data_IF_385706491057
#
_entry.id   IF_385706491057
#
_cell.length_a   1.000
_cell.length_b   1.000
_cell.length_c   1.000
_cell.angle_alpha   90.00
_cell.angle_beta   90.00
_cell.angle_gamma   90.00
#
_symmetry.space_group_name_H-M   'P 1'
#
loop_
_entity.id
_entity.type
_entity.pdbx_description
1 polymer ?
#
# COMPACT_ATOMS: atom_id res chain seq x y z
N UNK A 1 8.18 -0.33 -52.55
CA UNK A 1 7.57 -0.55 -51.54
C UNK A 1 6.88 -2.34 -51.13
N UNK A 2 6.70 -2.72 -52.36
CA UNK A 2 6.05 -3.82 -52.34
C UNK A 2 7.38 -4.67 -52.68
N UNK A 3 8.45 -4.83 -52.93
CA UNK A 3 9.61 -6.03 -52.68
C UNK A 3 9.88 -6.31 -51.41
N UNK A 4 10.10 -5.16 -50.27
CA UNK A 4 10.36 -5.75 -48.50
C UNK A 4 9.54 -6.71 -48.43
N UNK A 5 7.87 -6.20 -48.65
CA UNK A 5 7.25 -7.23 -48.07
C UNK A 5 7.07 -8.47 -48.48
N UNK A 6 7.60 -8.99 -49.26
CA UNK A 6 7.79 -10.26 -49.64
C UNK A 6 8.46 -10.93 -49.52
N UNK A 7 9.98 -10.64 -49.20
CA UNK A 7 10.97 -10.95 -48.57
C UNK A 7 11.06 -11.42 -47.41
N UNK A 8 10.14 -10.40 -46.56
CA UNK A 8 9.79 -10.68 -45.24
C UNK A 8 8.44 -12.03 -45.23
N UNK A 9 8.21 -12.40 -45.95
CA UNK A 9 6.90 -13.56 -45.80
C UNK A 9 7.56 -14.74 -45.94
N UNK A 10 8.62 -14.69 -46.36
CA UNK A 10 9.59 -16.29 -47.49
C UNK A 10 10.31 -17.08 -46.17
N UNK A 11 11.26 -15.95 -45.13
CA UNK A 11 11.88 -16.81 -44.48
C UNK A 11 11.36 -16.91 -43.05
N UNK A 12 9.75 -16.64 -42.54
CA UNK A 12 9.02 -17.42 -41.43
C UNK A 12 8.65 -18.53 -41.32
N UNK A 13 8.38 -19.28 -42.67
CA UNK A 13 7.68 -20.75 -42.37
C UNK A 13 8.79 -21.76 -42.99
N UNK A 14 10.39 -21.35 -42.63
CA UNK A 14 11.56 -23.39 -42.38
C UNK A 14 12.18 -22.66 -41.19
N UNK A 15 11.79 -21.92 -40.27
CA UNK A 15 12.77 -21.66 -38.63
C UNK A 15 11.17 -22.52 -37.71
N UNK A 16 11.28 -23.50 -37.51
CA UNK A 16 10.09 -24.37 -36.64
C UNK A 16 11.22 -24.24 -35.10
N UNK A 17 11.68 -23.07 -34.39
CA UNK A 17 11.71 -22.47 -33.52
C UNK A 17 10.55 -22.54 -32.60
N UNK A 18 10.03 -23.62 -32.27
CA UNK A 18 9.07 -23.52 -31.09
C UNK A 18 10.18 -22.68 -29.75
N UNK A 19 9.87 -21.46 -29.94
CA UNK A 19 10.04 -21.09 -28.38
C UNK A 19 8.95 -21.26 -27.67
N UNK A 20 8.83 -22.30 -26.99
CA UNK A 20 8.48 -22.59 -25.74
C UNK A 20 8.87 -21.56 -24.56
N UNK A 21 8.15 -20.32 -24.49
CA UNK A 21 8.10 -19.15 -23.59
C UNK A 21 7.46 -20.31 -22.59
N UNK A 22 8.30 -20.82 -21.53
CA UNK A 22 7.67 -21.29 -20.05
C UNK A 22 7.35 -19.81 -19.87
N UNK A 23 6.06 -19.33 -19.51
CA UNK A 23 5.32 -18.24 -18.80
C UNK A 23 5.73 -18.74 -17.42
N UNK A 24 6.93 -17.80 -16.55
CA UNK A 24 7.24 -18.57 -15.28
C UNK A 24 5.75 -17.92 -14.72
N UNK A 25 5.07 -19.05 -14.01
CA UNK A 25 3.78 -18.47 -13.64
C UNK A 25 4.27 -17.48 -12.41
N UNK A 26 3.57 -16.33 -12.49
CA UNK A 26 3.97 -15.47 -11.63
C UNK A 26 2.86 -15.63 -10.34
N UNK A 27 3.30 -15.97 -9.06
CA UNK A 27 2.39 -15.58 -8.03
C UNK A 27 2.72 -14.40 -7.38
N UNK A 28 1.43 -13.21 -6.88
CA UNK A 28 1.37 -12.70 -5.98
C UNK A 28 0.66 -13.19 -4.55
N UNK A 29 1.26 -12.18 -3.83
CA UNK A 29 0.76 -12.17 -2.58
C UNK A 29 0.16 -10.67 -2.50
N UNK A 30 -1.57 -10.65 -2.26
CA UNK A 30 -2.26 -9.13 -2.04
C UNK A 30 -3.27 -9.49 -0.88
N UNK A 31 -2.64 -8.39 -0.29
CA UNK A 31 -3.57 -8.14 1.01
C UNK A 31 -4.39 -6.62 0.90
N UNK A 32 -5.63 -6.67 1.20
CA UNK A 32 -6.67 -6.00 1.31
C UNK A 32 -6.49 -4.92 2.79
N UNK A 33 -7.36 -4.18 2.55
CA UNK A 33 -7.37 -3.30 3.28
C UNK A 33 -8.52 -3.89 4.96
N UNK A 34 -8.56 -3.26 6.02
CA UNK A 34 -9.44 -3.63 7.38
C UNK A 34 -8.85 -3.03 8.37
N UNK A 35 -8.40 -1.86 8.21
CA UNK A 35 -7.61 -1.31 10.11
C UNK A 35 -7.22 -2.09 10.51
N UNK A 36 -7.31 -2.52 11.90
CA UNK A 36 -7.01 -3.47 12.83
C UNK A 36 -6.75 -4.43 12.59
N UNK A 37 -7.90 -4.90 11.50
CA UNK A 37 -7.88 -6.22 11.22
C UNK A 37 -6.19 -6.87 10.14
N UNK A 38 -5.69 -5.97 9.85
CA UNK A 38 -4.47 -5.92 9.36
C UNK A 38 -3.57 -6.97 10.03
N UNK A 39 -3.61 -6.84 11.18
CA UNK A 39 -2.65 -7.46 12.01
C UNK A 39 -3.16 -9.49 12.22
N UNK A 40 -5.01 -9.72 11.12
CA UNK A 40 -4.74 -10.48 10.93
C UNK A 40 -4.32 -11.36 9.40
N UNK A 41 -4.04 -10.39 8.53
CA UNK A 41 -3.27 -10.41 7.36
C UNK A 41 -1.95 -10.74 7.54
N UNK A 42 -1.38 -10.27 8.56
CA UNK A 42 -0.37 -10.09 8.94
C UNK A 42 0.13 -11.49 9.60
N UNK A 43 -0.44 -11.92 10.30
CA UNK A 43 -0.42 -13.75 10.64
C UNK A 43 -0.59 -14.73 9.87
N UNK A 44 -1.56 -14.47 8.52
CA UNK A 44 -1.34 -14.96 7.59
C UNK A 44 -0.74 -15.29 6.88
N UNK A 45 0.20 -13.91 6.25
CA UNK A 45 0.98 -13.99 5.48
C UNK A 45 2.38 -14.63 6.15
N UNK A 46 2.61 -14.61 7.58
CA UNK A 46 3.44 -15.47 8.41
C UNK A 46 3.59 -16.68 8.26
N UNK A 47 2.34 -17.30 8.30
CA UNK A 47 2.26 -18.48 8.03
C UNK A 47 2.58 -18.80 6.70
N UNK A 48 2.19 -18.26 5.86
CA UNK A 48 2.28 -18.38 4.23
C UNK A 48 4.19 -18.59 4.10
N UNK A 49 4.48 -17.78 4.57
CA UNK A 49 5.78 -17.17 3.89
C UNK A 49 7.11 -18.14 5.11
N UNK A 50 6.68 -18.10 6.37
CA UNK A 50 7.95 -19.18 7.33
C UNK A 50 7.07 -20.30 7.30
N UNK A 51 5.84 -20.53 7.51
CA UNK A 51 5.94 -22.32 7.83
C UNK A 51 5.35 -23.36 6.07
N UNK A 52 4.66 -22.26 5.15
CA UNK A 52 4.67 -22.97 3.98
C UNK A 52 6.03 -22.33 3.20
N UNK A 53 6.15 -21.55 3.48
CA UNK A 53 7.37 -21.31 2.78
C UNK A 53 7.49 -21.45 1.23
N UNK A 54 6.18 -20.36 1.29
CA UNK A 54 5.72 -20.14 -0.17
C UNK A 54 6.85 -18.68 -0.58
N UNK A 55 7.08 -18.76 -2.06
CA UNK A 55 7.82 -17.26 -2.43
C UNK A 55 6.54 -16.63 -3.33
N UNK A 56 6.97 -15.44 -3.46
CA UNK A 56 5.96 -14.50 -4.34
C UNK A 56 6.87 -13.80 -4.99
N UNK A 57 6.27 -13.38 -6.31
CA UNK A 57 7.12 -12.33 -7.06
C UNK A 57 6.37 -11.11 -7.25
N UNK A 58 5.25 -10.76 -6.41
CA UNK A 58 4.63 -9.87 -6.74
C UNK A 58 3.77 -9.57 -5.39
N UNK A 59 3.87 -8.17 -4.68
CA UNK A 59 2.94 -8.03 -3.77
C UNK A 59 2.32 -7.05 -4.03
N UNK A 60 1.21 -6.87 -3.44
CA UNK A 60 -0.15 -6.01 -3.69
C UNK A 60 -0.68 -5.49 -2.31
N UNK A 61 -0.96 -4.54 -1.89
CA UNK A 61 -1.65 -3.70 -0.16
C UNK A 61 -2.57 -2.88 -1.26
N UNK A 62 -3.64 -2.71 -0.36
CA UNK A 62 -4.31 -1.52 0.12
C UNK A 62 -4.52 -1.32 1.44
N UNK A 63 -4.67 0.19 1.64
CA UNK A 63 -4.77 0.76 2.73
C UNK A 63 -3.70 -0.50 3.93
N UNK A 64 -4.35 -0.89 5.32
CA UNK A 64 -3.60 -1.68 6.12
C UNK A 64 -2.42 -2.63 5.50
N UNK A 65 -2.97 -3.09 4.59
CA UNK A 65 -1.98 -4.14 3.33
C UNK A 65 -1.12 -3.30 2.75
N UNK A 66 -1.34 -2.34 2.84
CA UNK A 66 -0.03 -1.37 2.25
C UNK A 66 1.11 -1.28 3.02
N UNK A 67 0.76 -1.25 4.56
CA UNK A 67 1.73 -0.83 5.49
C UNK A 67 2.49 -2.78 5.83
N UNK A 68 2.02 -3.39 5.09
CA UNK A 68 2.31 -4.81 5.72
C UNK A 68 3.46 -5.37 4.17
N UNK A 69 2.98 -5.24 2.86
CA UNK A 69 3.53 -5.65 1.93
C UNK A 69 5.11 -5.89 1.55
N UNK A 70 5.78 -4.48 1.71
CA UNK A 70 7.05 -3.96 1.94
C UNK A 70 7.99 -4.44 3.00
N UNK A 71 7.40 -4.80 4.12
CA UNK A 71 7.90 -5.34 5.29
C UNK A 71 7.97 -6.91 4.62
N UNK A 72 6.79 -7.48 4.06
CA UNK A 72 6.44 -8.90 4.10
C UNK A 72 7.42 -9.20 3.47
N UNK A 73 7.93 -8.73 1.75
CA UNK A 73 8.79 -8.85 0.29
C UNK A 73 10.28 -8.87 1.31
N UNK A 74 10.42 -7.95 2.55
CA UNK A 74 11.90 -8.48 3.41
C UNK A 74 11.56 -9.70 4.24
N UNK A 75 10.85 -10.03 4.25
CA UNK A 75 10.83 -11.06 5.35
C UNK A 75 10.61 -10.37 6.57
N UNK A 76 10.48 -9.30 6.90
CA UNK A 76 10.33 -8.47 8.23
C UNK A 76 9.59 -8.65 9.10
N UNK A 77 8.80 -9.94 9.53
CA UNK A 77 7.53 -10.40 9.85
C UNK A 77 8.00 -9.71 11.63
N UNK A 78 8.67 -9.82 12.23
CA UNK A 78 8.76 -9.84 13.97
C UNK A 78 8.80 -8.29 13.70
N UNK A 79 9.17 -7.51 13.07
CA UNK A 79 8.90 -5.54 12.67
C UNK A 79 7.74 -5.57 12.89
N UNK A 80 6.44 -6.59 11.74
CA UNK A 80 5.36 -5.65 11.55
C UNK A 80 4.62 -6.16 12.90
N UNK A 81 4.90 -7.71 13.55
CA UNK A 81 4.39 -7.69 14.84
C UNK A 81 4.63 -6.50 16.09
N UNK A 82 6.12 -6.05 15.85
CA UNK A 82 6.13 -5.14 17.03
C UNK A 82 5.26 -3.88 16.87
N UNK A 83 5.18 -3.12 15.53
CA UNK A 83 4.36 -2.24 15.01
C UNK A 83 3.42 -2.46 15.10
N UNK A 84 2.59 -3.10 15.02
CA UNK A 84 0.97 -3.62 15.13
C UNK A 84 0.74 -3.82 16.61
N UNK A 85 1.62 -4.17 17.35
CA UNK A 85 1.24 -4.39 18.73
C UNK A 85 1.46 -3.20 19.67
N UNK A 86 2.54 -1.93 19.41
CA UNK A 86 2.45 -0.65 20.00
C UNK A 86 2.16 0.51 19.61
N UNK A 87 1.36 0.41 18.09
CA UNK A 87 0.56 0.98 17.87
C UNK A 87 -1.00 2.01 18.45
N UNK A 88 -0.20 3.32 18.15
CA UNK A 88 -1.79 3.99 19.24
C UNK A 88 -2.07 5.13 18.70
N UNK A 89 -2.97 5.74 18.37
CA UNK A 89 -4.14 6.76 17.94
C UNK A 89 -3.27 7.62 17.57
N UNK A 90 -2.53 8.43 18.91
CA UNK A 90 -1.32 9.68 18.47
C UNK A 90 0.04 9.14 17.61
N UNK A 91 -0.11 7.80 17.29
CA UNK A 91 1.15 7.53 16.02
C UNK A 91 0.34 7.86 14.86
N UNK A 92 -1.12 7.40 14.86
CA UNK A 92 -1.93 7.42 13.40
C UNK A 92 -2.15 9.23 13.01
N UNK A 93 -2.72 9.81 14.24
CA UNK A 93 -3.50 11.02 13.77
C UNK A 93 -2.64 12.17 14.75
N UNK A 94 -2.38 13.33 13.76
CA UNK A 94 -2.20 14.67 14.69
C UNK A 94 -3.43 15.34 14.51
N UNK A 95 -4.64 14.89 14.34
CA UNK A 95 -5.83 15.54 14.85
C UNK A 95 -6.90 14.78 14.60
N UNK A 96 -6.73 13.94 16.04
CA UNK A 96 -7.96 12.66 15.65
C UNK A 96 -9.47 12.78 15.63
N UNK A 97 -10.18 12.13 15.00
CA UNK A 97 -11.80 12.44 14.96
C UNK A 97 -12.48 12.00 15.71
N UNK A 98 -11.82 11.09 16.58
CA UNK A 98 -12.35 10.16 17.84
C UNK A 98 -12.16 10.01 19.25
N UNK A 99 -13.31 9.47 19.88
CA UNK A 99 -13.09 9.49 21.33
C UNK A 99 -13.17 8.20 21.29
N UNK A 100 -12.25 7.82 22.48
CA UNK A 100 -12.40 5.99 22.55
C UNK A 100 -12.68 6.29 24.19
N UNK A 101 -13.52 5.85 24.63
CA UNK A 101 -14.00 5.65 26.18
C UNK A 101 -14.25 4.35 26.48
N UNK A 102 -13.35 3.92 27.11
CA UNK A 102 -13.06 2.28 27.56
C UNK A 102 -13.65 2.25 29.14
N UNK A 103 -14.68 1.47 29.11
CA UNK A 103 -15.21 1.42 30.57
C UNK A 103 -15.31 -0.72 30.35
N UNK A 104 -14.22 -1.20 31.11
CA UNK A 104 -14.15 -2.33 31.44
C UNK A 104 -13.66 -3.22 30.19
N UNK A 105 -14.35 -4.23 29.59
CA UNK A 105 -14.09 -4.72 28.55
C UNK A 105 -14.19 -3.86 27.26
N UNK A 106 -15.16 -3.33 27.59
CA UNK A 106 -16.30 -2.72 26.66
C UNK A 106 -15.30 -1.28 25.64
N UNK A 107 -14.94 -1.03 24.80
CA UNK A 107 -14.66 0.38 24.08
C UNK A 107 -15.67 0.85 22.91
N UNK A 108 -16.26 2.08 23.78
CA UNK A 108 -17.11 2.91 22.93
C UNK A 108 -16.67 3.85 22.10
N UNK A 109 -16.64 3.80 21.10
CA UNK A 109 -16.36 4.82 19.62
C UNK A 109 -17.26 6.14 19.41
N UNK A 110 -16.94 7.39 19.59
CA UNK A 110 -17.25 8.20 19.23
C UNK A 110 -16.89 9.50 18.65
N UNK A 111 -17.46 10.39 18.00
CA UNK A 111 -16.97 11.36 16.63
C UNK A 111 -16.82 12.33 18.07
N UNK A 112 -15.12 12.98 18.00
CA UNK A 112 -14.66 14.44 18.72
C UNK A 112 -14.96 15.67 17.61
N UNK A 113 -16.66 16.13 18.39
CA UNK A 113 -16.78 16.91 17.16
C UNK A 113 -16.00 18.35 17.69
N UNK A 114 -14.99 18.56 18.78
CA UNK A 114 -14.81 19.47 19.22
C UNK A 114 -13.29 19.37 17.88
N UNK A 115 -12.39 18.51 17.97
CA UNK A 115 -11.60 18.78 16.91
C UNK A 115 -12.18 18.46 14.75
N UNK A 116 -13.15 18.03 15.30
CA UNK A 116 -13.66 17.93 14.03
C UNK A 116 -14.15 19.38 13.57
N UNK A 117 -14.61 19.99 14.00
CA UNK A 117 -14.96 21.99 13.95
C UNK A 117 -13.64 22.42 13.79
N UNK A 118 -12.71 21.89 14.46
CA UNK A 118 -11.67 22.83 14.56
C UNK A 118 -10.74 22.53 13.34
N UNK A 119 -10.84 21.32 12.64
CA UNK A 119 -10.70 21.16 11.35
C UNK A 119 -10.87 21.89 9.83
N UNK A 120 -12.73 21.81 10.54
CA UNK A 120 -13.23 23.09 9.37
C UNK A 120 -12.77 24.74 9.46
N UNK A 121 -12.48 25.15 10.72
CA UNK A 121 -12.26 26.29 11.03
C UNK A 121 -10.54 26.10 10.15
N UNK A 122 -9.87 25.31 10.42
CA UNK A 122 -8.47 25.55 9.53
C UNK A 122 -8.27 25.37 7.91
N UNK A 123 -9.74 25.21 7.18
CA UNK A 123 -9.97 24.97 6.24
C UNK A 123 -9.84 23.54 5.46
N UNK A 124 -9.24 22.41 6.38
CA UNK A 124 -9.54 21.18 6.07
C UNK A 124 -10.96 20.55 5.80
N UNK A 125 -11.35 19.76 4.47
CA UNK A 125 -11.85 19.11 4.07
C UNK A 125 -12.74 17.57 4.66
N UNK A 126 -12.02 17.48 5.64
CA UNK A 126 -11.75 16.07 6.30
C UNK A 126 -11.89 16.25 8.05
N UNK A 127 -12.26 15.42 8.60
CA UNK A 127 -13.09 15.59 10.25
C UNK A 127 -11.56 14.94 11.06
N UNK A 128 -10.45 14.53 10.35
CA UNK A 128 -9.95 14.26 11.15
C UNK A 128 -8.20 14.56 9.96
N UNK A 129 -7.06 14.59 10.65
CA UNK A 129 -5.53 14.73 10.04
C UNK A 129 -4.66 13.45 10.53
N UNK A 130 -4.25 13.20 9.45
CA UNK A 130 -3.18 11.84 9.55
C UNK A 130 -1.67 11.67 9.35
N UNK A 131 -1.19 12.98 9.72
CA UNK A 131 0.70 13.18 8.98
C UNK A 131 0.94 12.31 10.38
N UNK A 132 0.66 12.24 11.37
CA UNK A 132 1.72 11.39 12.27
C UNK A 132 1.77 9.97 11.50
N UNK A 133 0.76 9.46 10.42
CA UNK A 133 1.16 8.20 10.32
C UNK A 133 1.67 8.10 9.47
N UNK A 134 2.26 9.53 8.06
CA UNK A 134 3.43 9.51 7.60
C UNK A 134 4.32 9.45 8.13
N UNK A 135 4.85 10.24 9.16
CA UNK A 135 5.77 10.44 10.43
C UNK A 135 6.45 8.60 10.56
N UNK A 136 5.41 7.73 10.79
CA UNK A 136 5.76 6.70 11.60
C UNK A 136 5.56 5.82 10.10
N UNK A 137 5.34 5.48 9.17
CA UNK A 137 5.39 4.58 7.75
C UNK A 137 7.42 5.35 7.43
N UNK A 138 7.44 6.25 7.85
CA UNK A 138 8.73 7.22 7.26
C UNK A 138 10.43 6.54 8.59
N UNK A 139 9.79 6.32 9.65
CA UNK A 139 10.67 5.66 11.03
C UNK A 139 10.78 4.26 10.58
N UNK A 140 9.26 3.44 10.10
CA UNK A 140 8.99 2.58 10.16
C UNK A 140 10.22 1.20 9.13
N UNK A 141 9.76 1.63 7.68
CA UNK A 141 10.67 1.69 6.47
C UNK A 141 11.39 2.90 5.97
N UNK A 142 12.93 2.14 6.12
CA UNK A 142 13.87 2.98 5.58
C UNK A 142 13.90 3.09 4.47
N UNK A 143 14.90 3.96 3.64
CA UNK A 143 15.55 3.95 2.15
C UNK A 143 16.34 2.76 2.02
N UNK A 144 17.05 2.32 2.65
CA UNK A 144 17.93 1.08 2.76
C UNK A 144 16.64 -0.37 2.10
N UNK A 145 15.60 -0.34 2.92
CA UNK A 145 14.50 -1.36 2.71
C UNK A 145 14.00 -0.68 1.33
N UNK A 146 13.90 0.20 0.93
CA UNK A 146 13.80 0.29 -0.61
C UNK A 146 14.46 0.16 -1.46
N UNK A 147 15.41 0.35 -1.21
CA UNK A 147 16.77 0.10 -2.43
C UNK A 147 17.00 -1.49 -2.14
N UNK A 148 16.30 -2.45 -1.00
CA UNK A 148 16.87 -3.58 -1.17
C UNK A 148 15.11 -4.26 -1.56
N UNK A 149 14.36 -4.07 -1.69
CA UNK A 149 13.29 -4.45 -2.82
C UNK A 149 13.87 -4.32 -4.03
N UNK A 150 14.10 -3.08 -4.39
CA UNK A 150 14.31 -2.97 -5.73
C UNK A 150 15.71 -3.65 -6.37
N UNK A 151 16.11 -4.34 -5.09
CA UNK A 151 17.40 -4.88 -5.71
C UNK A 151 16.83 -6.46 -6.04
N UNK A 152 16.00 -6.81 -5.34
CA UNK A 152 15.66 -7.97 -5.76
C UNK A 152 14.88 -7.84 -7.10
N UNK A 153 14.36 -9.28 -7.77
CA UNK A 153 13.46 -8.78 -8.95
C UNK A 153 11.91 -9.73 -8.23
N UNK A 154 11.76 -9.01 -7.57
CA UNK A 154 10.30 -8.46 -6.63
C UNK A 154 9.43 -7.05 -7.48
N UNK A 155 8.34 -7.29 -7.30
CA UNK A 155 7.62 -5.96 -7.48
C UNK A 155 6.71 -5.89 -6.18
N UNK A 156 6.51 -4.47 -5.49
CA UNK A 156 5.91 -3.96 -4.39
C UNK A 156 4.82 -3.21 -5.05
N UNK A 157 3.45 -2.68 -4.98
CA UNK A 157 2.75 -2.43 -5.50
C UNK A 157 1.56 -2.01 -4.44
N UNK A 158 1.30 -0.91 -4.40
CA UNK A 158 0.36 0.00 -3.07
C UNK A 158 -1.01 0.49 -4.44
N UNK A 159 -1.78 0.14 -3.73
CA UNK A 159 -3.19 0.23 -4.60
C UNK A 159 -3.82 1.84 -3.75
N UNK A 160 -4.42 2.68 -5.00
CA UNK A 160 -4.64 4.40 -4.05
C UNK A 160 -5.87 4.24 -5.19
N UNK A 161 -6.72 5.49 -4.78
CA UNK A 161 -7.61 5.98 -5.49
C UNK A 161 -7.56 7.51 -5.52
N UNK A 162 -7.78 7.41 -6.86
CA UNK A 162 -7.56 8.98 -7.24
C UNK A 162 -9.11 9.59 -7.60
N UNK A 163 -9.59 10.32 -6.48
CA UNK A 163 -11.02 10.66 -6.26
C UNK A 163 -11.50 11.94 -7.33
N UNK A 164 -10.01 12.74 -8.04
CA UNK A 164 -9.86 13.65 -8.70
C UNK A 164 -10.92 13.09 -10.47
N UNK A 165 -10.00 11.91 -10.37
CA UNK A 165 -10.36 10.86 -12.17
C UNK A 165 -11.51 9.80 -11.77
N UNK A 166 -11.68 9.35 -10.52
CA UNK A 166 -12.72 8.23 -10.07
C UNK A 166 -12.16 6.91 -10.43
N UNK A 167 -10.85 6.98 -10.38
CA UNK A 167 -10.13 5.40 -10.55
C UNK A 167 -9.11 5.10 -9.75
N UNK A 168 -8.85 3.58 -9.65
CA UNK A 168 -8.01 3.23 -8.93
C UNK A 168 -6.56 3.28 -9.74
N UNK A 169 -5.55 3.28 -8.87
CA UNK A 169 -4.69 3.66 -9.55
C UNK A 169 -3.31 2.79 -8.61
N UNK A 170 -2.72 1.80 -9.49
CA UNK A 170 -1.51 0.63 -8.67
C UNK A 170 -0.21 1.54 -8.90
N UNK A 171 0.50 2.30 -7.56
CA UNK A 171 1.75 2.09 -7.29
C UNK A 171 3.11 1.52 -7.37
N UNK A 172 4.04 1.52 -8.31
CA UNK A 172 4.82 0.34 -8.07
C UNK A 172 6.14 1.14 -7.41
N UNK A 173 6.56 0.20 -6.33
CA UNK A 173 8.06 0.45 -5.92
C UNK A 173 9.05 0.83 -6.64
N UNK A 174 9.30 0.27 -8.04
CA UNK A 174 10.11 0.65 -9.21
C UNK A 174 9.81 1.45 -10.05
N UNK A 175 8.44 2.18 -10.15
CA UNK A 175 8.26 3.62 -10.87
C UNK A 175 8.15 4.94 -9.97
N UNK A 176 9.01 4.95 -8.64
CA UNK A 176 8.48 5.84 -7.89
C UNK A 176 9.74 5.92 -6.88
N UNK A 177 9.78 7.50 -6.31
CA UNK A 177 10.85 7.64 -5.72
C UNK A 177 10.73 7.26 -4.17
N UNK A 178 11.93 7.12 -3.54
CA UNK A 178 11.35 6.65 -1.92
C UNK A 178 10.45 7.89 -1.40
N UNK A 179 10.79 9.02 -1.67
CA UNK A 179 9.64 10.05 -0.66
C UNK A 179 8.25 9.62 -1.54
N UNK A 180 8.38 9.11 -2.97
CA UNK A 180 6.78 8.87 -3.41
C UNK A 180 6.44 7.89 -2.91
N UNK A 181 6.78 7.10 -2.71
CA UNK A 181 6.24 5.80 -2.16
C UNK A 181 5.76 5.63 -0.68
N UNK A 182 6.84 6.32 0.32
CA UNK A 182 5.52 6.46 1.91
C UNK A 182 4.63 7.60 1.19
N UNK A 183 4.81 8.49 0.55
CA UNK A 183 3.61 9.01 0.17
C UNK A 183 2.09 8.36 -0.11
N UNK A 184 2.47 7.32 -1.17
CA UNK A 184 1.58 6.59 -1.80
C UNK A 184 0.81 5.35 -0.70
N UNK A 185 1.78 4.88 0.71
CA UNK A 185 1.92 4.10 1.59
C UNK A 185 0.82 4.81 2.10
N UNK A 186 1.14 6.50 2.75
CA UNK A 186 0.01 6.91 3.32
C UNK A 186 -0.89 7.09 2.91
N UNK A 187 -1.12 7.90 1.23
CA UNK A 187 -1.99 7.93 0.97
C UNK A 187 -3.61 6.55 0.55
N UNK A 188 -2.64 5.52 0.72
CA UNK A 188 -3.37 4.27 0.64
C UNK A 188 -4.04 4.14 2.07
N UNK A 189 -3.62 4.29 3.26
CA UNK A 189 -3.99 4.31 4.29
C UNK A 189 -5.04 5.36 4.60
N UNK A 190 -5.22 6.52 4.31
CA UNK A 190 -5.95 7.62 4.00
C UNK A 190 -7.67 7.25 3.80
N UNK A 191 -8.54 6.75 5.00
CA UNK A 191 -9.87 6.79 5.14
C UNK A 191 -10.41 7.90 4.99
N UNK A 192 -10.94 8.55 4.38
CA UNK A 192 -11.95 9.76 4.24
C UNK A 192 -13.27 9.50 4.16
N UNK A 193 -13.66 10.35 5.09
CA UNK A 193 -13.43 11.44 5.31
C UNK A 193 -12.70 11.80 7.03
N UNK A 194 -12.15 10.49 7.58
CA UNK A 194 -11.72 10.43 8.74
C UNK A 194 -10.41 10.94 9.12
N UNK A 195 -9.84 10.46 8.09
CA UNK A 195 -8.21 10.97 7.56
C UNK A 195 -8.08 11.48 6.78
N UNK A 196 -6.53 12.36 6.41
CA UNK A 196 -6.40 13.15 5.54
C UNK A 196 -6.57 13.14 4.06
N UNK A 197 -7.07 14.17 3.45
CA UNK A 197 -7.30 14.19 2.36
C UNK A 197 -5.84 14.64 1.32
N UNK A 198 -5.63 14.13 1.01
CA UNK A 198 -3.77 14.84 0.31
C UNK A 198 -4.06 15.17 -0.85
N UNK A 199 -3.32 15.70 -1.51
CA UNK A 199 -3.23 15.89 -3.30
C UNK A 199 -1.90 16.01 -3.71
N UNK A 200 -1.41 15.56 -4.83
CA UNK A 200 -0.24 15.17 -5.58
C UNK A 200 -0.67 15.40 -7.05
N UNK A 201 0.28 16.12 -7.70
CA UNK A 201 0.12 16.00 -9.28
C UNK A 201 -1.39 16.75 -9.71
N UNK A 202 -2.15 17.31 -8.58
CA UNK A 202 -3.22 18.29 -8.84
C UNK A 202 -4.36 17.68 -8.85
N UNK A 203 -4.21 15.78 -8.17
CA UNK A 203 -5.20 15.04 -8.06
C UNK A 203 -5.37 14.72 -6.23
N UNK A 204 -6.62 14.26 -6.20
CA UNK A 204 -7.08 13.90 -4.78
C UNK A 204 -6.62 12.45 -4.38
N UNK A 205 -6.04 11.82 -3.67
CA UNK A 205 -5.99 10.88 -3.24
C UNK A 205 -6.37 10.34 -1.88
N UNK A 206 -7.02 9.24 -2.08
CA UNK A 206 -7.74 8.57 -0.66
C UNK A 206 -6.94 6.61 -0.57
N UNK A 207 -7.67 6.28 0.62
CA UNK A 207 -7.70 4.92 0.86
C UNK A 207 -7.69 4.14 -0.41
N UNK A 208 -7.35 3.09 -1.02
CA UNK A 208 -7.51 2.39 -2.03
C UNK A 208 -8.73 1.54 -2.21
N UNK A 209 -9.43 1.44 -1.43
CA UNK A 209 -10.66 0.95 -0.56
C UNK A 209 -12.18 1.74 -0.97
N UNK A 210 -12.08 2.76 -1.51
CA UNK A 210 -13.21 3.66 -1.94
C UNK A 210 -13.49 3.50 -3.32
#
# INVERSE_FOLDING_TARGET
NRLLLNVLKYDFKRCKFKFQFKKKKMRALVISGGGSKGAFAGGLAQYLLEEQKNKYDLFIGTSTGSLLISHLALGKIEHIKKAYTNVTQSDIFNNCPFLIKRKGQVSMISINHFNVIKNFIRGRKTFGESKNLRKMIAREFSEADFNAIRAQSLDVVICVSNLSTNNVEYKSINECSYEDYLDWIWFSCNYVPFMSLETKDNCEYADGGL
#
